data_IF_780582591541
#
_entry.id   IF_780582591541
#
_cell.length_a   1.000
_cell.length_b   1.000
_cell.length_c   1.000
_cell.angle_alpha   90.00
_cell.angle_beta   90.00
_cell.angle_gamma   90.00
#
_symmetry.space_group_name_H-M   'P 1'
#
loop_
_entity.id
_entity.type
_entity.pdbx_description
1 polymer ?
#
# COMPACT_ATOMS: atom_id res chain seq x y z
N UNK A 1 7.58 27.05 0.69
CA UNK A 1 8.46 26.33 0.51
C UNK A 1 8.81 25.30 1.37
N UNK A 2 7.76 24.16 1.77
CA UNK A 2 7.91 23.55 3.03
C UNK A 2 7.02 22.25 2.66
N UNK A 3 6.71 21.63 1.57
CA UNK A 3 6.14 20.71 1.29
C UNK A 3 7.03 19.24 0.80
N UNK A 4 8.22 19.28 0.41
CA UNK A 4 8.85 18.50 0.01
C UNK A 4 10.05 18.44 0.95
N UNK A 5 10.21 18.69 2.38
CA UNK A 5 10.74 18.54 3.28
C UNK A 5 10.00 17.05 4.12
N UNK A 6 8.61 17.22 4.08
CA UNK A 6 7.50 16.56 5.36
C UNK A 6 7.63 15.26 4.06
N UNK A 7 7.40 14.98 2.95
CA UNK A 7 7.80 14.03 2.03
C UNK A 7 9.04 13.14 2.34
N UNK A 8 9.85 13.81 2.56
CA UNK A 8 11.16 12.93 3.12
C UNK A 8 10.65 12.29 4.35
N UNK A 9 10.43 13.18 5.77
CA UNK A 9 10.43 12.33 7.12
C UNK A 9 9.33 11.53 7.13
N UNK A 10 8.46 11.60 6.40
CA UNK A 10 7.63 10.41 6.27
C UNK A 10 8.08 9.21 5.62
N UNK A 11 8.53 9.49 4.37
CA UNK A 11 9.48 8.11 4.27
C UNK A 11 10.66 7.67 5.30
N UNK A 12 11.09 7.82 6.36
CA UNK A 12 11.88 7.36 7.39
C UNK A 12 11.03 6.60 8.44
N UNK A 13 9.12 6.84 9.09
CA UNK A 13 8.55 6.49 9.40
C UNK A 13 7.76 5.46 8.87
N UNK A 14 7.85 4.96 7.85
CA UNK A 14 6.85 3.94 7.15
C UNK A 14 6.93 2.21 8.25
N UNK A 15 8.34 2.33 8.32
CA UNK A 15 8.73 1.02 8.74
C UNK A 15 8.54 0.33 10.48
N UNK A 16 8.50 1.57 11.05
CA UNK A 16 8.10 1.39 12.79
C UNK A 16 7.15 1.09 12.97
N UNK A 17 5.88 1.21 12.45
CA UNK A 17 4.15 1.00 13.06
C UNK A 17 4.21 -0.93 12.72
N UNK A 18 4.65 -1.54 11.71
CA UNK A 18 4.57 -2.48 11.56
C UNK A 18 5.02 -3.63 12.39
N UNK A 19 5.87 -3.01 12.99
CA UNK A 19 6.97 -4.04 13.81
C UNK A 19 6.58 -4.78 14.70
N UNK A 20 5.16 -3.81 15.47
CA UNK A 20 4.95 -4.07 16.66
C UNK A 20 3.26 -4.69 16.59
N UNK A 21 2.58 -4.53 15.32
CA UNK A 21 1.52 -5.60 15.26
C UNK A 21 1.91 -7.12 15.16
N UNK A 22 3.15 -7.18 14.10
CA UNK A 22 3.20 -8.46 13.42
C UNK A 22 3.94 -9.18 14.90
N UNK A 23 3.98 -8.92 15.98
CA UNK A 23 5.41 -9.66 17.11
C UNK A 23 3.85 -10.68 17.45
N UNK A 24 2.43 -10.38 18.46
CA UNK A 24 1.35 -10.58 18.92
C UNK A 24 0.47 -11.66 18.56
N UNK A 25 0.54 -11.87 17.19
CA UNK A 25 -0.35 -13.34 16.24
C UNK A 25 0.54 -14.25 15.75
N UNK A 26 2.36 -14.12 15.94
CA UNK A 26 2.82 -14.67 14.55
C UNK A 26 3.64 -16.08 14.93
N UNK A 27 2.65 -16.61 16.46
CA UNK A 27 4.30 -17.77 17.08
C UNK A 27 3.65 -18.79 16.69
N UNK A 28 2.98 -19.13 15.69
CA UNK A 28 2.77 -20.44 15.39
C UNK A 28 2.92 -21.76 14.46
N UNK A 29 2.97 -20.96 13.49
CA UNK A 29 3.30 -21.18 12.18
C UNK A 29 4.78 -21.36 11.25
N UNK A 30 5.96 -20.75 12.49
CA UNK A 30 7.19 -20.99 12.66
C UNK A 30 7.77 -21.93 12.29
N UNK A 31 8.84 -22.15 11.17
CA UNK A 31 10.06 -22.57 11.48
C UNK A 31 11.00 -22.54 9.83
N UNK A 32 10.26 -22.87 8.93
CA UNK A 32 10.79 -22.94 7.70
C UNK A 32 10.60 -21.20 7.19
N UNK A 33 9.13 -21.22 7.17
CA UNK A 33 9.01 -19.51 6.49
C UNK A 33 9.08 -18.33 7.53
N UNK A 34 9.55 -18.48 8.68
CA UNK A 34 10.30 -17.55 9.50
C UNK A 34 11.16 -16.78 9.45
N UNK A 35 12.30 -17.85 9.12
CA UNK A 35 13.87 -17.00 8.38
C UNK A 35 13.25 -15.78 7.64
N UNK A 36 12.75 -16.18 6.27
CA UNK A 36 12.73 -15.04 5.16
C UNK A 36 12.18 -13.84 5.92
N UNK A 37 11.28 -13.88 6.62
CA UNK A 37 10.50 -13.19 7.16
C UNK A 37 11.64 -12.30 8.81
N UNK A 38 12.21 -12.90 8.87
CA UNK A 38 13.14 -12.43 10.19
C UNK A 38 14.15 -11.73 9.40
N UNK A 39 14.48 -12.04 8.31
CA UNK A 39 15.61 -11.32 7.87
C UNK A 39 15.13 -10.03 7.19
N UNK A 40 13.43 -10.06 6.40
CA UNK A 40 13.56 -8.80 5.71
C UNK A 40 13.04 -7.93 7.22
N UNK A 41 12.65 -8.16 8.52
CA UNK A 41 12.29 -7.64 9.20
C UNK A 41 13.47 -6.95 10.16
N UNK A 42 14.88 -7.53 10.11
CA UNK A 42 15.95 -7.25 10.43
C UNK A 42 16.82 -5.93 9.39
N UNK A 43 16.46 -6.46 8.54
CA UNK A 43 17.37 -5.19 7.13
C UNK A 43 16.54 -4.38 6.62
N UNK A 44 14.96 -4.14 6.82
CA UNK A 44 14.04 -3.12 6.16
C UNK A 44 14.62 -3.96 4.40
N UNK A 45 14.73 -5.19 4.06
CA UNK A 45 14.77 -5.41 3.03
C UNK A 45 15.06 -6.92 2.67
N UNK A 46 14.68 -7.79 1.34
CA UNK A 46 14.70 -9.00 1.30
C UNK A 46 16.36 -9.22 0.48
N UNK A 47 17.11 -9.91 1.63
CA UNK A 47 17.84 -10.50 1.12
C UNK A 47 18.48 -11.26 0.08
N UNK A 48 17.41 -11.80 0.11
CA UNK A 48 16.75 -13.17 -0.93
C UNK A 48 15.39 -12.70 -1.34
N UNK A 49 15.47 -11.37 -2.61
CA UNK A 49 14.73 -11.52 -3.27
C UNK A 49 14.36 -12.70 -4.28
N UNK A 50 15.47 -13.31 -4.42
CA UNK A 50 14.89 -14.33 -5.26
C UNK A 50 14.79 -15.39 -5.10
N UNK A 51 13.99 -15.92 -3.52
CA UNK A 51 13.20 -17.11 -2.43
C UNK A 51 12.22 -17.25 -2.57
N UNK A 52 11.44 -15.86 -2.49
CA UNK A 52 9.88 -15.15 -3.12
C UNK A 52 9.51 -15.88 -4.54
N UNK A 53 10.44 -15.20 -5.10
CA UNK A 53 10.53 -15.74 -6.84
C UNK A 53 10.51 -16.98 -7.18
N UNK A 54 10.99 -18.38 -6.48
CA UNK A 54 11.64 -19.14 -6.15
C UNK A 54 10.41 -20.20 -5.26
N UNK A 55 9.52 -19.41 -4.92
CA UNK A 55 8.30 -20.35 -3.94
C UNK A 55 7.13 -20.44 -5.10
N UNK A 56 7.03 -20.13 -6.14
CA UNK A 56 6.34 -20.24 -7.51
C UNK A 56 4.91 -20.78 -7.01
N UNK A 57 4.53 -21.74 -7.28
CA UNK A 57 2.90 -21.89 -7.01
C UNK A 57 2.62 -22.10 -5.57
N UNK A 58 3.80 -22.20 -4.31
CA UNK A 58 3.24 -22.37 -3.50
C UNK A 58 3.09 -20.69 -3.01
N UNK A 59 2.83 -20.25 -3.28
CA UNK A 59 2.01 -18.56 -3.32
C UNK A 59 0.74 -18.41 -3.37
N UNK A 60 0.03 -19.71 -3.77
CA UNK A 60 -1.27 -19.83 -4.52
C UNK A 60 -2.10 -20.92 -2.65
N UNK A 61 -0.98 -21.15 -2.08
CA UNK A 61 -1.09 -21.99 -0.69
C UNK A 61 -2.30 -21.63 0.00
N UNK A 62 -2.38 -19.86 0.23
CA UNK A 62 -2.66 -19.06 1.53
C UNK A 62 -2.75 -17.87 0.36
N UNK A 63 -4.36 -16.96 1.37
CA UNK A 63 -4.16 -15.76 0.95
C UNK A 63 -3.18 -14.85 1.56
N UNK A 64 -2.75 -14.80 2.40
CA UNK A 64 -1.21 -14.42 2.77
C UNK A 64 -0.02 -14.64 2.50
N UNK A 65 0.01 -15.62 1.53
CA UNK A 65 1.56 -15.66 0.58
C UNK A 65 0.94 -15.44 -0.74
N UNK A 66 -0.38 -15.14 -1.53
CA UNK A 66 -0.71 -14.75 -2.29
C UNK A 66 -0.52 -13.21 -2.44
N UNK A 67 -1.62 -12.61 -1.04
CA UNK A 67 -1.16 -11.24 -0.83
C UNK A 67 0.52 -10.65 -0.61
N UNK A 68 1.39 -11.65 0.36
CA UNK A 68 2.85 -10.91 -0.08
C UNK A 68 3.43 -10.60 -1.30
N UNK A 69 3.09 -12.28 -2.11
CA UNK A 69 3.34 -11.94 -3.48
C UNK A 69 2.94 -11.23 -4.77
N UNK A 70 1.70 -10.86 -4.36
CA UNK A 70 1.43 -9.61 -5.33
C UNK A 70 1.65 -8.35 -4.78
N UNK A 71 1.90 -7.67 -3.31
CA UNK A 71 2.25 -7.06 -2.84
C UNK A 71 3.58 -6.53 -3.34
N UNK A 72 4.71 -7.95 -3.51
CA UNK A 72 6.19 -7.51 -3.55
C UNK A 72 5.75 -7.39 -5.59
N UNK A 73 5.51 -7.83 -5.88
CA UNK A 73 4.83 -7.48 -7.22
C UNK A 73 4.74 -6.22 -7.79
N UNK A 74 3.81 -5.34 -6.83
CA UNK A 74 3.64 -4.24 -6.91
C UNK A 74 4.98 -3.28 -7.18
N UNK A 75 5.61 -3.46 -5.74
CA UNK A 75 6.64 -3.13 -5.84
C UNK A 75 8.11 -3.11 -6.95
N UNK A 76 7.93 -4.09 -7.45
CA UNK A 76 8.02 -4.29 -9.04
C UNK A 76 8.20 -3.39 -9.74
N UNK A 77 7.06 -3.51 -9.79
CA UNK A 77 5.94 -2.23 -10.94
C UNK A 77 6.36 -1.34 -10.65
N UNK A 78 6.30 -0.68 -9.81
CA UNK A 78 6.28 0.36 -9.46
C UNK A 78 8.01 1.00 -9.64
N UNK A 79 9.36 0.10 -9.12
CA UNK A 79 10.34 0.06 -9.74
C UNK A 79 10.78 0.24 -11.05
N UNK A 80 10.09 -0.41 -12.15
CA UNK A 80 10.12 -0.45 -13.46
C UNK A 80 9.27 0.59 -14.13
N UNK A 81 8.44 1.42 -12.95
CA UNK A 81 8.14 2.74 -13.78
C UNK A 81 6.57 2.45 -14.40
N UNK A 82 5.90 1.26 -14.29
CA UNK A 82 4.85 0.96 -15.04
C UNK A 82 3.65 1.29 -13.66
N UNK A 83 3.23 2.36 -13.54
CA UNK A 83 2.70 2.73 -12.65
C UNK A 83 0.99 2.57 -12.50
N UNK A 84 0.48 2.72 -13.68
CA UNK A 84 -0.59 2.18 -14.36
C UNK A 84 -1.01 0.59 -13.82
N UNK A 85 -0.29 -0.15 -14.22
CA UNK A 85 -0.29 -1.72 -13.67
C UNK A 85 -0.11 -1.60 -12.51
N UNK A 86 0.92 -1.58 -11.37
CA UNK A 86 1.17 -1.31 -10.32
C UNK A 86 0.23 -0.65 -9.49
N UNK A 87 -0.82 0.77 -10.03
CA UNK A 87 -1.71 0.95 -9.26
C UNK A 87 -3.17 0.35 -9.53
N UNK A 88 -3.08 -0.44 -10.65
CA UNK A 88 -4.08 -1.39 -10.72
C UNK A 88 -3.92 -2.70 -9.97
N UNK A 89 -2.58 -2.89 -9.34
CA UNK A 89 -2.42 -4.55 -8.58
C UNK A 89 -2.73 -3.84 -7.29
N UNK A 90 -2.71 -2.76 -6.98
CA UNK A 90 -2.89 -2.28 -5.33
C UNK A 90 -4.48 -2.03 -5.20
N UNK A 91 -4.65 -1.49 -5.91
CA UNK A 91 -6.25 -1.64 -5.68
C UNK A 91 -7.00 -2.60 -5.46
N UNK A 92 -6.17 -3.47 -6.42
CA UNK A 92 -7.08 -5.22 -6.54
C UNK A 92 -6.45 -6.30 -5.30
N UNK A 93 -5.39 -5.85 -4.31
CA UNK A 93 -5.37 -6.11 -3.10
C UNK A 93 -5.86 -5.62 -2.56
N UNK A 94 -6.54 -4.68 -2.25
CA UNK A 94 -7.29 -4.27 -1.18
C UNK A 94 -8.65 -4.60 -1.60
N UNK A 95 -9.77 -4.08 -2.92
CA UNK A 95 -10.53 -4.21 -3.48
C UNK A 95 -11.50 -6.35 -3.44
N UNK A 96 -10.16 -6.65 -3.55
CA UNK A 96 -10.53 -8.33 -3.38
C UNK A 96 -10.87 -8.65 -2.40
N UNK A 97 -10.41 -7.60 -1.46
CA UNK A 97 -10.04 -8.60 -0.18
C UNK A 97 -9.13 -9.40 0.46
N UNK A 98 -7.70 -9.26 -0.44
CA UNK A 98 -6.92 -10.48 -0.55
C UNK A 98 -5.56 -9.53 0.73
N UNK A 99 -5.50 -8.41 0.57
CA UNK A 99 -4.99 -7.53 1.97
C UNK A 99 -5.85 -7.96 3.06
N UNK A 100 -5.61 -8.31 4.19
CA UNK A 100 -5.95 -7.73 5.65
C UNK A 100 -6.12 -6.34 5.93
N UNK A 101 -7.49 -6.08 6.68
CA UNK A 101 -7.99 -4.71 6.54
C UNK A 101 -6.98 -4.14 7.41
N UNK A 102 -6.25 -5.10 8.18
CA UNK A 102 -4.81 -3.81 9.25
C UNK A 102 -3.57 -3.40 8.49
N UNK A 103 -3.52 -3.85 6.88
CA UNK A 103 -2.89 -3.85 5.96
C UNK A 103 -3.52 -2.55 5.09
N UNK A 104 -4.71 -2.38 5.03
CA UNK A 104 -4.99 -1.35 3.85
C UNK A 104 -4.76 0.25 4.46
N UNK A 105 -3.93 0.79 5.49
CA UNK A 105 -3.57 1.73 5.93
C UNK A 105 -1.91 1.89 5.44
N UNK A 106 -1.36 0.87 5.40
CA UNK A 106 -0.39 0.70 4.62
C UNK A 106 -0.22 0.50 2.96
N UNK A 107 -0.93 0.27 2.24
CA UNK A 107 -1.43 0.28 0.78
C UNK A 107 -1.88 1.60 0.38
N UNK A 108 -2.91 1.90 1.42
CA UNK A 108 -3.18 3.12 0.99
C UNK A 108 -2.01 4.43 0.83
N UNK A 109 -1.05 4.19 1.98
CA UNK A 109 0.28 5.36 1.89
C UNK A 109 0.98 4.85 0.51
N UNK A 110 1.06 3.56 0.95
CA UNK A 110 1.81 3.11 -0.48
C UNK A 110 1.11 3.84 -2.03
N UNK A 111 -0.16 3.76 -1.87
CA UNK A 111 -0.49 4.58 -3.26
C UNK A 111 -0.39 6.60 -3.18
N UNK A 112 0.28 7.23 -2.15
CA UNK A 112 0.26 8.03 -2.54
C UNK A 112 1.17 8.77 -3.58
N UNK A 113 2.60 8.03 -3.69
CA UNK A 113 3.43 8.35 -4.83
C UNK A 113 2.65 8.54 -5.81
N UNK A 114 1.32 7.63 -6.09
CA UNK A 114 0.95 7.07 -7.54
C UNK A 114 -0.04 8.64 -7.73
N UNK A 115 -1.06 8.79 -6.53
CA UNK A 115 -1.64 9.81 -6.48
C UNK A 115 -1.03 10.92 -6.56
N UNK A 116 -0.22 11.31 -6.32
CA UNK A 116 0.68 12.56 -6.00
C UNK A 116 1.53 12.50 -7.63
N UNK A 117 1.52 12.05 -8.24
CA UNK A 117 1.43 12.05 -10.13
C UNK A 117 1.25 12.90 -10.44
N UNK A 118 2.24 13.60 -11.65
CA UNK A 118 1.90 14.62 -12.63
C UNK A 118 1.02 14.01 -13.62
N UNK A 119 0.49 12.95 -14.31
CA UNK A 119 -0.32 12.22 -14.57
C UNK A 119 -1.32 11.57 -14.26
N UNK A 120 -2.62 11.66 -14.51
CA UNK A 120 -3.72 11.12 -13.22
C UNK A 120 -3.39 9.49 -14.08
N UNK A 121 -2.64 8.70 -12.79
CA UNK A 121 -2.93 6.78 -12.65
C UNK A 121 -4.23 6.25 -12.51
N UNK A 122 -4.88 6.98 -11.12
CA UNK A 122 -5.97 6.69 -10.85
C UNK A 122 -7.22 7.18 -11.68
N UNK A 123 -8.31 6.78 -12.36
CA UNK A 123 -9.47 6.69 -12.59
C UNK A 123 -10.15 7.78 -11.56
N UNK A 124 -10.85 8.54 -11.48
CA UNK A 124 -12.33 8.58 -10.55
C UNK A 124 -12.69 7.83 -10.13
N UNK A 125 -13.10 6.63 -10.67
CA UNK A 125 -13.57 5.08 -10.02
C UNK A 125 -13.02 4.81 -9.28
N UNK A 126 -11.59 4.66 -9.61
CA UNK A 126 -10.19 3.44 -8.97
C UNK A 126 -10.49 4.77 -7.54
N UNK A 127 -10.46 6.27 -7.56
CA UNK A 127 -10.25 6.92 -6.79
C UNK A 127 -11.28 6.89 -5.54
N UNK A 128 -12.79 7.13 -6.38
CA UNK A 128 -13.64 6.51 -5.51
C UNK A 128 -13.57 5.61 -4.45
N UNK A 129 -13.25 3.87 -5.05
CA UNK A 129 -13.04 3.06 -4.08
C UNK A 129 -11.66 2.85 -3.16
N UNK A 130 -10.47 3.91 -3.32
CA UNK A 130 -9.37 4.35 -2.12
C UNK A 130 -10.23 5.00 -1.16
N UNK A 131 -11.08 5.96 -1.64
CA UNK A 131 -11.66 6.66 -1.00
C UNK A 131 -12.43 6.13 0.16
N UNK A 132 -13.95 5.11 -0.56
CA UNK A 132 -14.41 4.32 0.46
C UNK A 132 -13.59 3.03 1.79
N UNK A 133 -12.42 2.66 0.89
CA UNK A 133 -11.33 1.94 1.88
C UNK A 133 -10.63 2.75 3.05
N UNK A 134 -10.56 3.94 2.53
CA UNK A 134 -10.41 5.09 3.97
C UNK A 134 -11.37 5.59 4.45
N UNK A 135 -12.84 5.83 4.38
CA UNK A 135 -13.54 6.19 4.73
C UNK A 135 -13.78 4.27 6.00
N UNK A 136 -13.94 3.21 5.68
CA UNK A 136 -13.80 2.28 6.19
C UNK A 136 -12.72 2.20 7.59
N UNK A 137 -11.88 2.27 7.05
CA UNK A 137 -10.62 2.40 7.83
C UNK A 137 -11.01 3.31 9.47
N UNK A 138 -11.44 4.92 8.76
CA UNK A 138 -11.74 5.79 9.72
C UNK A 138 -13.25 5.92 10.51
N UNK A 139 -14.04 4.87 9.99
CA UNK A 139 -15.49 4.69 10.51
C UNK A 139 -15.28 4.37 11.76
N UNK A 140 -14.26 3.50 12.51
CA UNK A 140 -14.24 3.18 13.95
C UNK A 140 -13.09 4.41 14.25
N UNK A 141 -13.84 5.73 14.91
CA UNK A 141 -12.60 7.09 14.96
C UNK A 141 -12.17 6.51 16.58
N UNK A 142 -12.74 5.45 17.43
CA UNK A 142 -12.12 5.48 18.66
C UNK A 142 -11.20 5.18 19.05
N UNK A 143 -10.14 5.07 18.38
CA UNK A 143 -8.63 4.58 18.55
C UNK A 143 -7.94 4.77 17.97
N UNK A 144 -7.51 6.15 16.99
CA UNK A 144 -6.70 6.48 16.11
C UNK A 144 -5.68 7.29 16.74
N UNK A 145 -4.45 6.94 16.85
CA UNK A 145 -3.30 7.41 17.19
C UNK A 145 -3.22 9.25 16.64
N UNK A 146 -2.34 10.05 17.35
CA UNK A 146 -1.93 10.98 15.79
C UNK A 146 -1.41 11.03 15.17
N UNK A 147 -0.28 9.92 14.99
CA UNK A 147 0.12 9.66 13.83
C UNK A 147 -0.16 9.49 12.70
N UNK A 148 -1.92 8.20 12.84
CA UNK A 148 -2.75 8.35 11.96
C UNK A 148 -3.11 9.38 11.43
N UNK A 149 -3.46 10.33 12.31
CA UNK A 149 -4.18 11.38 11.71
C UNK A 149 -3.77 12.61 10.71
N UNK A 150 -2.31 12.05 10.92
CA UNK A 150 -1.50 12.95 9.44
C UNK A 150 -1.74 12.59 8.74
N UNK A 151 -1.02 11.22 8.64
CA UNK A 151 -1.70 9.92 7.58
C UNK A 151 -2.91 9.99 6.82
N UNK A 152 -4.22 10.30 7.50
CA UNK A 152 -5.59 10.52 7.19
C UNK A 152 -5.66 11.80 6.38
N UNK A 153 -4.73 12.68 7.01
CA UNK A 153 -4.90 14.72 6.65
C UNK A 153 -4.47 14.44 4.93
N UNK A 154 -3.08 13.68 4.71
CA UNK A 154 -2.07 13.36 3.63
C UNK A 154 -2.65 12.76 2.61
N UNK A 155 -3.48 11.34 2.91
CA UNK A 155 -4.49 10.62 2.34
C UNK A 155 -5.71 11.13 1.27
N UNK A 156 -6.16 12.27 2.44
CA UNK A 156 -7.55 12.91 1.96
C UNK A 156 -6.93 13.71 1.35
N UNK A 157 -5.93 14.55 1.35
CA UNK A 157 -5.78 15.53 0.06
C UNK A 157 -5.15 15.35 -1.12
N UNK A 158 -4.24 14.33 -0.89
CA UNK A 158 -3.72 13.32 -2.08
C UNK A 158 -5.27 12.88 -2.99
N UNK A 159 -5.86 11.88 -2.90
CA UNK A 159 -7.11 11.73 -3.06
C UNK A 159 -8.02 12.89 -3.50
N UNK A 160 -8.09 13.74 -2.87
CA UNK A 160 -9.04 14.91 -3.41
C UNK A 160 -8.22 15.30 -4.93
N UNK A 161 -6.88 15.48 -4.81
CA UNK A 161 -6.07 16.07 -6.05
C UNK A 161 -6.39 15.29 -6.75
N UNK A 162 -6.44 14.10 -6.99
CA UNK A 162 -6.10 13.00 -7.94
C UNK A 162 -7.55 13.04 -8.86
N UNK A 163 -8.32 13.37 -7.95
CA UNK A 163 -9.98 13.06 -8.39
C UNK A 163 -10.28 14.18 -9.23
N UNK A 164 -9.77 15.56 -9.06
CA UNK A 164 -10.01 16.61 -9.21
C UNK A 164 -9.00 16.46 -10.52
N UNK A 165 -7.94 16.14 -10.39
CA UNK A 165 -7.05 16.07 -12.25
C UNK A 165 -8.11 14.96 -13.06
N UNK A 166 -8.38 13.82 -12.53
CA UNK A 166 -8.88 12.53 -13.14
C UNK A 166 -10.51 13.37 -13.99
N UNK A 167 -11.60 13.92 -13.07
CA UNK A 167 -12.36 14.80 -13.39
C UNK A 167 -12.40 15.30 -14.68
N UNK A 168 -10.93 16.04 -14.55
CA UNK A 168 -10.59 17.59 -15.80
C UNK A 168 -10.66 16.49 -17.12
N UNK A 169 -9.67 15.38 -16.69
CA UNK A 169 -9.05 14.43 -17.93
C UNK A 169 -9.54 13.59 -18.98
N UNK A 170 -10.55 12.95 -17.81
CA UNK A 170 -11.77 11.94 -18.17
C UNK A 170 -13.20 12.65 -18.64
N UNK A 171 -13.30 14.00 -18.60
CA UNK A 171 -14.12 14.75 -18.83
C UNK A 171 -13.60 15.53 -20.10
N UNK A 172 -12.49 15.61 -20.42
CA UNK A 172 -12.05 16.50 -21.61
C UNK A 172 -11.96 15.52 -22.55
N UNK A 173 -12.06 14.33 -22.32
CA UNK A 173 -12.06 13.18 -23.51
C UNK A 173 -12.96 12.85 -24.34
N UNK A 174 -14.29 13.37 -23.44
CA UNK A 174 -15.81 12.51 -24.13
C UNK A 174 -16.15 14.11 -24.87
N UNK A 175 -15.54 15.08 -25.40
CA UNK A 175 -15.23 16.49 -25.96
C UNK A 175 -15.23 16.60 -27.57
#
# INVERSE_FOLDING_TARGET
>A
MSSAAEITNLQSHFGSNLREFLVLEYASGLFSHHRFLQDYCTRGSFSDLDLIDNLGPAMLLSDRLTFLGKYREFHRLYGEKKFTDAAKLLLSLMTAKIAPRSFWMTLLIDALPLLEQKEVIFSVDQTHELMFCLEELTSDNSKLQPEHLAQLELLRLALARNLAMAIVKEGTVEA
#
